data_IF_219833791044
#
_entry.id   IF_219833791044
#
_cell.length_a   1.000
_cell.length_b   1.000
_cell.length_c   1.000
_cell.angle_alpha   90.00
_cell.angle_beta   90.00
_cell.angle_gamma   90.00
#
_symmetry.space_group_name_H-M   'P 1'
#
loop_
_entity.id
_entity.type
_entity.pdbx_description
1 polymer ?
#
# COMPACT_ATOMS: atom_id res chain seq x y z
N UNK A 1 -24.09 14.61 -17.86
CA UNK A 1 -23.80 13.11 -18.23
C UNK A 1 -22.92 12.82 -17.45
N UNK A 2 -22.29 11.55 -16.85
CA UNK A 2 -20.58 11.54 -16.20
C UNK A 2 -19.69 11.46 -17.48
N UNK A 3 -18.73 11.82 -16.95
CA UNK A 3 -17.47 12.16 -17.86
C UNK A 3 -17.27 10.64 -18.74
N UNK A 4 -16.49 10.05 -19.85
CA UNK A 4 -16.13 8.87 -20.14
C UNK A 4 -15.02 8.71 -19.00
N UNK A 5 -13.83 9.06 -18.74
CA UNK A 5 -12.53 9.04 -17.90
C UNK A 5 -13.25 8.85 -16.58
N UNK A 6 -14.24 9.52 -16.01
CA UNK A 6 -15.19 9.28 -14.94
C UNK A 6 -15.70 8.09 -15.08
N UNK A 7 -16.37 7.53 -15.85
CA UNK A 7 -17.06 6.55 -15.54
C UNK A 7 -16.26 5.20 -15.56
N UNK A 8 -15.18 5.56 -16.26
CA UNK A 8 -14.47 4.07 -16.55
C UNK A 8 -13.64 4.16 -15.09
N UNK A 9 -13.10 5.24 -14.40
CA UNK A 9 -12.46 5.13 -12.86
C UNK A 9 -13.29 4.92 -11.92
N UNK A 10 -14.47 5.04 -12.03
CA UNK A 10 -15.38 4.40 -11.13
C UNK A 10 -15.41 3.20 -11.37
N UNK A 11 -15.85 2.38 -12.44
CA UNK A 11 -16.35 0.84 -12.62
C UNK A 11 -15.34 0.18 -12.61
N UNK A 12 -13.43 0.51 -13.07
CA UNK A 12 -12.52 -0.32 -13.08
C UNK A 12 -12.26 -0.04 -11.16
N UNK A 13 -12.55 1.44 -10.67
CA UNK A 13 -11.97 1.29 -9.07
C UNK A 13 -12.91 0.57 -8.42
N UNK A 14 -14.03 0.22 -8.51
CA UNK A 14 -15.03 -0.47 -7.76
C UNK A 14 -14.97 -2.02 -8.34
N UNK A 15 -14.45 -2.61 -9.55
CA UNK A 15 -14.22 -3.98 -9.61
C UNK A 15 -13.00 -4.62 -8.93
N UNK A 16 -12.18 -3.53 -8.98
CA UNK A 16 -10.66 -3.79 -8.32
C UNK A 16 -10.69 -3.73 -6.29
N UNK A 17 -11.18 -2.83 -5.83
CA UNK A 17 -11.60 -3.23 -4.77
C UNK A 17 -12.64 -4.21 -4.13
N UNK A 18 -13.36 -4.59 -4.81
CA UNK A 18 -14.41 -5.88 -5.29
C UNK A 18 -13.66 -7.55 -5.01
N UNK A 19 -12.42 -7.39 -6.05
CA UNK A 19 -11.33 -8.38 -5.99
C UNK A 19 -10.53 -8.65 -4.90
N UNK A 20 -10.08 -7.10 -4.13
CA UNK A 20 -9.17 -7.03 -3.22
C UNK A 20 -10.08 -7.59 -2.15
N UNK A 21 -11.20 -7.25 -1.71
CA UNK A 21 -11.87 -7.12 -1.25
C UNK A 21 -12.49 -8.84 -0.77
N UNK A 22 -12.66 -10.10 -1.60
CA UNK A 22 -12.85 -10.81 -2.16
C UNK A 22 -11.68 -12.11 -1.52
N UNK A 23 -10.56 -11.42 -2.48
CA UNK A 23 -8.84 -12.14 -1.67
C UNK A 23 -8.70 -12.65 -0.38
N UNK A 24 -9.07 -11.07 -0.17
CA UNK A 24 -8.86 -10.89 2.01
C UNK A 24 -9.90 -11.88 2.45
N UNK A 25 -11.01 -11.52 1.91
CA UNK A 25 -12.43 -12.68 2.72
C UNK A 25 -11.72 -14.34 2.70
N UNK A 26 -11.21 -14.45 1.43
CA UNK A 26 -11.04 -15.63 1.52
C UNK A 26 -9.90 -16.24 2.06
N UNK A 27 -8.70 -15.35 2.09
CA UNK A 27 -7.51 -15.20 2.89
C UNK A 27 -8.01 -15.68 4.35
N UNK A 28 -8.52 -14.62 5.47
CA UNK A 28 -9.31 -14.97 6.45
C UNK A 28 -9.24 -16.31 6.47
N UNK A 29 -10.79 -16.73 5.87
CA UNK A 29 -11.39 -18.19 5.75
C UNK A 29 -10.28 -18.86 5.79
N UNK A 30 -9.18 -19.20 4.98
CA UNK A 30 -8.45 -20.23 4.78
C UNK A 30 -7.27 -20.09 6.03
N UNK A 31 -7.01 -18.84 6.81
CA UNK A 31 -6.42 -18.78 8.10
C UNK A 31 -6.97 -19.03 9.15
N UNK A 32 -8.14 -18.71 9.21
CA UNK A 32 -8.91 -19.19 10.19
C UNK A 32 -8.87 -21.04 10.31
N UNK A 33 -8.87 -21.20 9.22
CA UNK A 33 -9.28 -23.11 9.14
C UNK A 33 -7.89 -23.70 9.38
N UNK A 34 -6.72 -23.14 9.72
CA UNK A 34 -5.34 -23.67 9.45
C UNK A 34 -4.73 -23.35 10.91
N UNK A 35 -5.27 -24.41 11.40
CA UNK A 35 -4.75 -24.70 13.05
C UNK A 35 -3.59 -24.61 13.84
N UNK A 36 -2.44 -25.30 12.36
CA UNK A 36 -1.39 -25.83 12.72
C UNK A 36 -0.29 -24.47 12.52
N UNK A 37 -0.52 -23.26 12.37
CA UNK A 37 -0.06 -22.01 11.98
C UNK A 37 0.60 -21.58 13.58
N UNK A 38 1.85 -21.08 13.86
CA UNK A 38 2.41 -20.52 14.90
C UNK A 38 2.07 -19.41 15.24
N UNK A 39 1.21 -19.03 16.72
CA UNK A 39 0.36 -17.83 16.78
C UNK A 39 0.65 -16.45 16.17
N UNK A 40 2.45 -16.43 16.27
CA UNK A 40 3.43 -15.09 15.98
C UNK A 40 2.86 -14.96 14.74
N UNK A 41 3.02 -16.15 13.50
CA UNK A 41 2.73 -15.69 11.96
C UNK A 41 1.34 -15.20 11.89
N UNK A 42 0.30 -16.50 12.35
CA UNK A 42 -1.25 -15.90 12.46
C UNK A 42 -1.13 -14.36 12.74
N UNK A 43 -0.96 -13.94 13.65
CA UNK A 43 -1.11 -12.61 13.80
C UNK A 43 -0.26 -11.42 12.99
N UNK A 44 0.50 -11.64 12.11
CA UNK A 44 1.25 -11.11 11.31
C UNK A 44 0.72 -11.10 9.75
N UNK A 45 -0.06 -12.43 9.34
CA UNK A 45 -0.78 -12.80 8.29
C UNK A 45 -2.45 -11.72 9.21
N UNK A 46 -2.89 -11.93 9.73
CA UNK A 46 -4.18 -11.05 10.16
C UNK A 46 -3.79 -9.69 10.09
N UNK A 47 -2.84 -9.08 10.40
CA UNK A 47 -2.57 -7.73 10.07
C UNK A 47 -2.39 -7.20 8.74
N UNK A 48 -1.66 -8.19 7.89
CA UNK A 48 -1.60 -7.61 6.16
C UNK A 48 -3.08 -7.99 6.23
N UNK A 49 -3.84 -8.71 6.63
CA UNK A 49 -5.52 -8.90 5.91
C UNK A 49 -6.57 -7.71 6.68
N UNK A 50 -6.19 -7.64 7.67
CA UNK A 50 -7.16 -6.07 7.92
C UNK A 50 -6.61 -5.07 7.29
N UNK A 51 -5.32 -4.74 7.02
CA UNK A 51 -5.12 -3.56 6.32
C UNK A 51 -5.19 -3.80 4.65
N UNK A 52 -5.33 -5.02 3.99
CA UNK A 52 -6.00 -5.18 2.61
C UNK A 52 -7.05 -5.19 2.78
N UNK A 53 -7.95 -5.01 3.41
CA UNK A 53 -9.80 -5.24 3.44
C UNK A 53 -9.97 -3.30 3.75
N UNK A 54 -9.07 -2.80 5.08
CA UNK A 54 -9.68 -1.65 5.16
C UNK A 54 -9.39 -0.31 3.98
N UNK A 55 -8.04 -1.02 3.47
CA UNK A 55 -7.96 -0.50 1.86
C UNK A 55 -8.50 -0.73 0.57
N UNK A 56 -9.28 -1.94 0.53
CA UNK A 56 -10.00 -2.18 -0.36
C UNK A 56 -11.74 -1.12 -0.46
N UNK A 57 -11.85 -1.22 0.97
CA UNK A 57 -13.11 -0.80 1.53
C UNK A 57 -12.66 0.79 1.49
N UNK A 58 -11.51 1.35 1.81
CA UNK A 58 -11.57 3.21 1.72
C UNK A 58 -11.56 3.23 0.13
N UNK A 59 -10.81 2.42 -1.04
CA UNK A 59 -10.49 2.48 -2.49
C UNK A 59 -12.07 2.80 -2.90
N UNK A 60 -12.83 2.01 -2.26
CA UNK A 60 -14.37 1.37 -2.91
C UNK A 60 -15.20 2.77 -2.23
N UNK A 61 -14.90 3.73 -1.52
CA UNK A 61 -15.74 4.65 -0.42
C UNK A 61 -15.13 6.30 -1.66
N UNK A 62 -14.17 6.38 -1.92
CA UNK A 62 -13.36 7.31 -2.52
C UNK A 62 -13.45 7.00 -3.64
N UNK A 63 -13.41 6.20 -4.60
CA UNK A 63 -13.37 5.73 -6.08
C UNK A 63 -12.54 7.33 -6.69
N UNK A 64 -11.02 7.33 -6.25
CA UNK A 64 -9.78 7.72 -6.49
C UNK A 64 -9.46 7.07 -8.46
N UNK A 65 -8.86 8.78 -9.00
CA UNK A 65 -8.12 8.33 -9.85
C UNK A 65 -6.72 9.69 -9.63
N UNK A 66 -6.01 9.40 -10.42
CA UNK A 66 -4.28 10.54 -10.33
C UNK A 66 -4.57 10.90 -11.68
N UNK A 67 -4.23 12.06 -11.66
CA UNK A 67 -4.27 13.13 -13.23
C UNK A 67 -2.75 13.86 -13.04
N UNK A 68 -2.28 13.98 -14.40
CA UNK A 68 -1.30 14.84 -13.97
C UNK A 68 -1.46 15.63 -15.27
N UNK A 69 -1.82 16.76 -15.44
CA UNK A 69 -1.96 17.65 -16.08
C UNK A 69 -1.86 19.35 -15.62
N UNK A 70 -1.59 20.26 -16.63
CA UNK A 70 -0.82 21.56 -16.93
C UNK A 70 -0.01 21.49 -15.23
N UNK A 71 0.91 20.66 -15.11
CA UNK A 71 2.19 21.08 -14.13
C UNK A 71 1.58 20.74 -12.86
N UNK A 72 0.13 20.41 -12.44
CA UNK A 72 -0.34 19.38 -11.23
C UNK A 72 -0.97 18.15 -11.09
N UNK A 73 -0.12 17.41 -9.70
CA UNK A 73 -0.65 16.01 -9.46
C UNK A 73 -1.84 16.19 -8.73
N UNK A 74 -2.99 15.80 -9.72
CA UNK A 74 -4.17 15.67 -9.18
C UNK A 74 -4.89 14.35 -8.88
N UNK A 75 -5.63 14.38 -7.32
CA UNK A 75 -6.59 13.27 -7.33
C UNK A 75 -7.63 13.56 -7.09
N UNK A 76 -9.00 13.93 -7.85
CA UNK A 76 -10.43 13.53 -7.64
C UNK A 76 -10.77 12.12 -7.19
N UNK A 77 -11.52 12.65 -6.55
CA UNK A 77 -12.28 11.28 -6.03
C UNK A 77 -13.79 11.50 -6.06
N UNK A 78 -14.44 10.82 -6.85
CA UNK A 78 -15.40 10.42 -6.87
C UNK A 78 -16.35 9.36 -6.01
N UNK A 79 -16.06 8.77 -5.32
CA UNK A 79 -17.08 8.32 -4.49
C UNK A 79 -18.06 8.17 -4.04
N UNK A 80 -19.80 7.56 -3.56
CA UNK A 80 -20.72 8.08 -2.89
C UNK A 80 -20.30 8.67 -1.78
N UNK A 81 -19.73 8.58 -0.79
CA UNK A 81 -19.92 9.44 0.14
C UNK A 81 -19.23 10.52 -0.39
N UNK A 82 -18.60 10.95 -0.96
CA UNK A 82 -18.21 12.24 -1.30
C UNK A 82 -18.81 13.14 -0.98
N UNK A 83 -20.44 13.44 -1.78
CA UNK A 83 -21.44 14.26 -1.67
C UNK A 83 -21.98 14.57 -0.43
N UNK A 84 -21.72 13.29 0.70
CA UNK A 84 -22.73 12.90 1.89
C UNK A 84 -21.86 13.44 2.52
N UNK A 85 -20.37 13.32 2.97
CA UNK A 85 -19.39 13.60 3.84
C UNK A 85 -19.13 15.18 4.02
N UNK A 86 -19.36 15.67 5.16
CA UNK A 86 -18.54 17.13 5.48
C UNK A 86 -16.71 16.98 5.40
N UNK A 87 -16.47 18.33 4.88
CA UNK A 87 -15.12 18.43 4.10
C UNK A 87 -13.84 17.51 5.15
N UNK A 88 -13.73 18.20 6.42
CA UNK A 88 -13.16 16.92 7.13
C UNK A 88 -12.95 15.84 7.47
N UNK A 89 -14.12 15.31 6.84
CA UNK A 89 -14.31 13.53 6.47
C UNK A 89 -13.64 13.22 5.16
N UNK A 90 -13.91 14.08 4.79
CA UNK A 90 -13.33 13.42 3.28
C UNK A 90 -11.44 13.81 3.08
N UNK A 91 -11.03 14.95 3.89
CA UNK A 91 -9.72 15.16 3.91
C UNK A 91 -8.86 13.62 4.60
N UNK A 92 -9.67 13.73 5.79
CA UNK A 92 -9.53 12.28 6.72
C UNK A 92 -9.42 11.16 5.90
N UNK A 93 -10.01 11.20 5.14
CA UNK A 93 -10.63 9.30 3.84
C UNK A 93 -9.35 9.46 3.18
N UNK A 94 -9.23 10.59 2.44
CA UNK A 94 -7.92 10.85 1.62
C UNK A 94 -6.64 10.45 2.15
N UNK A 95 -6.29 11.34 3.16
CA UNK A 95 -5.15 10.84 3.76
C UNK A 95 -4.86 9.30 4.61
N UNK A 96 -5.92 9.29 5.27
CA UNK A 96 -5.86 8.03 5.15
C UNK A 96 -5.77 6.53 4.15
N UNK A 97 -6.58 6.95 2.68
CA UNK A 97 -6.44 5.80 1.67
C UNK A 97 -4.55 5.94 1.23
N UNK A 98 -4.24 7.20 1.73
CA UNK A 98 -2.86 7.62 0.84
C UNK A 98 -1.30 6.61 1.60
N UNK A 99 -1.90 7.26 3.18
CA UNK A 99 -1.08 6.00 4.07
C UNK A 99 -1.58 4.41 3.94
N UNK A 100 -2.63 3.82 3.38
CA UNK A 100 -2.87 2.96 3.10
C UNK A 100 -2.40 2.21 1.68
N UNK A 101 -1.87 3.10 1.23
CA UNK A 101 -1.29 3.03 0.05
C UNK A 101 0.15 2.57 -0.17
N UNK A 102 0.57 3.62 1.42
CA UNK A 102 2.25 3.56 1.82
C UNK A 102 2.61 2.21 2.43
N UNK A 103 1.73 1.71 3.22
CA UNK A 103 1.45 1.01 3.93
C UNK A 103 2.04 -0.78 3.52
N UNK A 104 1.95 -0.98 1.95
CA UNK A 104 1.96 -1.95 1.06
C UNK A 104 3.44 -2.26 1.34
N UNK A 105 4.43 -1.11 1.30
CA UNK A 105 5.72 -1.53 1.35
C UNK A 105 6.30 -1.35 2.64
N UNK A 106 5.80 -0.41 3.54
CA UNK A 106 5.98 -0.27 5.33
C UNK A 106 5.99 -1.50 5.95
N UNK A 107 4.61 -2.29 5.75
CA UNK A 107 4.68 -3.55 6.34
C UNK A 107 5.48 -4.37 6.25
N UNK A 108 6.50 -4.94 5.38
CA UNK A 108 7.12 -5.66 4.68
C UNK A 108 8.26 -5.82 6.19
N UNK A 109 9.06 -4.66 6.34
CA UNK A 109 9.98 -5.42 7.24
C UNK A 109 9.48 -6.02 8.84
N UNK A 110 7.99 -5.77 9.15
CA UNK A 110 7.50 -6.34 10.01
C UNK A 110 7.55 -7.77 10.21
N UNK A 111 6.95 -9.02 9.38
CA UNK A 111 7.21 -10.00 9.36
C UNK A 111 8.49 -10.69 9.44
N UNK A 112 9.23 -10.60 9.21
CA UNK A 112 10.91 -10.71 9.04
C UNK A 112 12.01 -10.27 10.52
N UNK A 113 10.99 -8.56 10.99
CA UNK A 113 11.64 -8.38 12.13
C UNK A 113 11.24 -9.37 13.67
N UNK A 114 9.59 -9.95 13.13
CA UNK A 114 8.97 -11.06 14.02
C UNK A 114 9.49 -12.08 13.87
N UNK A 115 9.96 -13.10 12.73
CA UNK A 115 10.82 -14.17 12.55
C UNK A 115 12.83 -13.74 13.62
N UNK A 116 12.99 -12.58 12.73
CA UNK A 116 14.36 -12.69 13.32
C UNK A 116 14.21 -12.62 15.15
N UNK A 117 13.31 -11.52 15.78
CA UNK A 117 12.94 -11.31 17.12
C UNK A 117 13.19 -13.05 17.86
N UNK A 118 11.87 -13.85 16.88
CA UNK A 118 11.86 -15.13 17.51
C UNK A 118 13.09 -16.39 17.73
N UNK A 119 13.41 -16.19 16.60
CA UNK A 119 14.57 -16.70 16.41
C UNK A 119 15.90 -16.22 17.63
N UNK A 120 16.35 -14.91 17.82
CA UNK A 120 17.27 -14.49 18.16
C UNK A 120 16.76 -14.14 19.96
N UNK A 121 15.43 -14.11 20.12
CA UNK A 121 15.32 -13.49 21.48
C UNK A 121 13.91 -14.44 22.06
N UNK A 122 13.87 -15.75 22.36
CA UNK A 122 12.53 -16.45 22.04
C UNK A 122 11.98 -16.62 23.28
N UNK A 123 12.51 -15.65 24.78
CA UNK A 123 12.59 -14.88 25.78
C UNK A 123 11.25 -14.15 26.04
N UNK A 124 11.10 -13.28 24.76
CA UNK A 124 10.45 -12.13 24.87
C UNK A 124 8.88 -12.87 24.45
N UNK A 125 7.61 -12.51 25.07
CA UNK A 125 6.74 -12.59 24.94
C UNK A 125 6.40 -12.31 23.22
N UNK A 126 4.80 -12.52 22.67
CA UNK A 126 4.74 -12.57 21.84
C UNK A 126 3.81 -11.26 20.94
N UNK A 127 3.64 -10.37 22.09
CA UNK A 127 2.93 -8.97 22.24
C UNK A 127 4.09 -7.75 22.43
N UNK A 128 5.44 -8.20 22.91
CA UNK A 128 6.89 -7.17 22.90
C UNK A 128 7.41 -7.56 22.16
N UNK A 129 7.23 -8.75 21.36
CA UNK A 129 7.64 -9.17 19.52
C UNK A 129 7.00 -8.30 18.66
N UNK A 130 5.84 -8.54 18.77
CA UNK A 130 5.08 -8.01 17.81
C UNK A 130 5.08 -5.81 17.75
N UNK A 131 5.49 -5.84 18.59
CA UNK A 131 5.01 -4.37 18.87
C UNK A 131 6.69 -3.97 18.48
N UNK A 132 7.48 -4.09 19.11
CA UNK A 132 9.08 -4.07 18.16
C UNK A 132 9.13 -4.36 16.71
N UNK A 133 8.37 -5.38 16.31
CA UNK A 133 8.98 -5.69 15.22
C UNK A 133 7.77 -4.83 13.91
N UNK A 134 6.66 -3.92 14.57
CA UNK A 134 5.91 -2.98 13.79
C UNK A 134 6.26 -1.66 14.35
N UNK A 135 7.41 -1.10 15.25
CA UNK A 135 7.53 -0.22 15.35
C UNK A 135 8.25 1.23 14.45
N UNK A 136 9.08 0.32 13.82
CA UNK A 136 9.20 1.10 12.38
C UNK A 136 7.96 1.62 11.73
N UNK A 137 7.31 0.82 11.18
CA UNK A 137 6.17 0.72 10.40
C UNK A 137 5.39 1.69 11.12
N UNK A 138 5.29 1.97 12.49
CA UNK A 138 4.63 2.74 13.13
C UNK A 138 4.84 4.10 12.90
N UNK A 139 6.61 4.10 12.69
CA UNK A 139 7.09 5.18 12.88
C UNK A 139 7.08 6.21 11.35
N UNK A 140 6.75 5.16 10.75
CA UNK A 140 6.72 5.66 8.94
C UNK A 140 5.03 6.41 8.94
N UNK A 141 4.17 5.59 9.17
CA UNK A 141 2.92 6.09 9.60
C UNK A 141 3.03 7.35 9.76
N UNK A 142 3.52 7.68 11.28
CA UNK A 142 3.49 9.07 11.70
C UNK A 142 4.33 9.89 10.66
N UNK A 143 5.24 9.60 10.31
CA UNK A 143 6.15 10.43 9.33
C UNK A 143 5.43 11.00 8.04
N UNK A 144 4.61 9.60 7.23
CA UNK A 144 3.69 9.88 6.53
C UNK A 144 2.79 11.23 6.44
N UNK A 145 2.21 11.13 8.03
CA UNK A 145 1.09 11.41 8.16
C UNK A 145 1.37 13.25 7.90
N UNK A 146 2.89 13.57 7.81
CA UNK A 146 2.70 14.80 8.06
C UNK A 146 3.12 15.25 6.56
N UNK A 147 3.43 14.57 5.39
CA UNK A 147 3.31 15.10 4.38
C UNK A 147 2.48 14.56 3.24
N UNK A 148 1.80 13.51 3.94
CA UNK A 148 0.32 13.58 2.59
C UNK A 148 -0.56 14.26 3.66
N UNK A 149 -0.87 14.97 4.82
CA UNK A 149 -1.24 16.44 4.92
C UNK A 149 -1.33 17.15 3.84
N UNK A 150 -0.10 17.52 3.01
CA UNK A 150 0.05 18.40 2.61
C UNK A 150 -0.79 18.24 1.01
N UNK A 151 -1.48 17.35 0.73
CA UNK A 151 -1.96 16.67 -0.30
C UNK A 151 -3.52 17.54 -0.07
N UNK A 152 -3.57 17.84 0.84
CA UNK A 152 -5.00 18.76 1.00
C UNK A 152 -4.44 20.10 1.29
N UNK A 153 -5.28 20.38 -0.32
CA UNK A 153 -5.26 21.51 -0.99
C UNK A 153 -5.36 23.20 0.13
N UNK A 154 -4.80 24.16 -0.33
CA UNK A 154 -5.28 25.97 0.50
C UNK A 154 -6.79 25.63 -0.64
N UNK A 155 -7.95 26.68 0.19
CA UNK A 155 -8.90 27.00 -0.50
C UNK A 155 -8.80 27.53 -1.81
N UNK A 156 -7.20 28.53 -2.35
CA UNK A 156 -7.29 29.14 -3.34
C UNK A 156 -6.70 28.06 -4.54
N UNK A 157 -5.90 27.22 -3.83
CA UNK A 157 -4.90 26.06 -4.99
C UNK A 157 -6.28 24.87 -5.57
N UNK A 158 -7.29 24.88 -4.40
CA UNK A 158 -8.12 23.71 -4.92
C UNK A 158 -9.40 23.93 -5.93
N UNK A 159 -9.47 25.00 -6.27
CA UNK A 159 -10.46 26.23 -7.52
C UNK A 159 -9.41 26.20 -8.36
N UNK A 160 -7.46 25.83 -8.39
CA UNK A 160 -7.47 25.57 -9.65
C UNK A 160 -7.17 24.52 -9.70
N UNK A 161 -6.86 23.66 -8.70
CA UNK A 161 -7.01 21.77 -9.25
C UNK A 161 -7.91 21.42 -9.28
N UNK A 162 -9.10 21.67 -9.30
CA UNK A 162 -10.70 21.23 -9.54
C UNK A 162 -11.01 21.81 -10.69
N UNK A 163 -10.40 23.08 -11.63
CA UNK A 163 -10.24 23.12 -12.94
C UNK A 163 -9.90 22.71 -13.71
N UNK A 164 -8.36 22.02 -13.40
CA UNK A 164 -7.51 21.32 -14.11
C UNK A 164 -8.00 19.79 -14.29
N UNK A 165 -8.62 19.45 -12.86
CA UNK A 165 -9.23 18.21 -12.88
C UNK A 165 -10.48 17.65 -13.48
N UNK A 166 -11.41 19.01 -13.92
CA UNK A 166 -12.60 19.16 -15.03
C UNK A 166 -11.92 19.04 -15.97
N UNK A 167 -11.29 19.68 -16.69
CA UNK A 167 -10.56 19.93 -18.07
C UNK A 167 -9.81 18.34 -18.20
N UNK A 168 -8.74 18.06 -17.51
CA UNK A 168 -8.30 16.49 -17.90
C UNK A 168 -9.11 14.90 -17.92
N UNK A 169 -10.26 15.48 -17.48
CA UNK A 169 -11.16 14.08 -17.24
C UNK A 169 -13.12 14.54 -17.97
N UNK A 170 -12.83 15.68 -18.82
CA UNK A 170 -14.03 16.26 -19.06
C UNK A 170 -15.31 16.28 -18.53
N UNK A 171 -14.80 16.31 -16.87
CA UNK A 171 -16.03 16.55 -15.81
C UNK A 171 -17.40 17.20 -15.90
N UNK A 172 -17.88 16.89 -16.07
CA UNK A 172 -19.70 17.78 -16.55
C UNK A 172 -19.79 18.70 -14.96
N UNK A 173 -19.96 20.43 -15.72
CA UNK A 173 -19.56 21.07 -14.46
C UNK A 173 -20.70 20.71 -13.32
N UNK A 174 -21.79 20.46 -13.65
CA UNK A 174 -22.99 19.93 -12.71
C UNK A 174 -22.50 18.46 -11.38
N UNK A 175 -21.60 17.60 -11.97
CA UNK A 175 -21.00 16.84 -11.32
C UNK A 175 -19.87 17.34 -10.16
N UNK A 176 -20.38 17.00 -8.94
CA UNK A 176 -20.15 17.09 -7.96
C UNK A 176 -19.00 15.86 -7.59
N UNK A 177 -16.77 16.58 -6.98
CA UNK A 177 -16.58 15.64 -6.72
C UNK A 177 -15.31 16.51 -6.13
N UNK A 178 -14.65 16.08 -5.24
CA UNK A 178 -13.36 16.82 -4.37
C UNK A 178 -11.85 16.34 -5.39
N UNK A 179 -11.28 17.34 -4.52
CA UNK A 179 -9.94 17.25 -5.93
C UNK A 179 -8.59 17.22 -4.49
N UNK A 180 -7.67 16.51 -4.21
CA UNK A 180 -6.66 16.56 -3.19
C UNK A 180 -5.37 16.72 -4.85
N UNK A 181 -4.40 17.18 -4.29
CA UNK A 181 -3.27 17.30 -4.87
C UNK A 181 -1.98 17.61 -4.28
N UNK A 182 -1.07 18.22 -5.35
CA UNK A 182 0.31 19.15 -5.47
C UNK A 182 0.66 19.44 -6.63
N UNK A 183 1.01 20.75 -6.60
CA UNK A 183 1.89 21.50 -7.77
C UNK A 183 3.06 20.68 -8.49
N UNK A 184 3.34 20.49 -9.15
CA UNK A 184 4.91 20.07 -9.53
C UNK A 184 6.14 21.16 -8.99
N UNK A 185 5.96 22.74 -9.29
CA UNK A 185 6.57 23.86 -9.16
C UNK A 185 6.22 24.39 -8.18
N UNK A 186 7.04 25.20 -7.17
CA UNK A 186 6.29 26.09 -5.70
C UNK A 186 5.16 27.02 -6.53
N UNK A 187 3.91 27.50 -6.13
CA UNK A 187 2.97 28.04 -6.23
C UNK A 187 2.19 29.12 -5.01
N UNK A 188 2.22 29.99 -4.71
CA UNK A 188 2.04 30.67 -3.78
C UNK A 188 0.86 30.72 -3.37
N UNK A 189 -0.22 30.00 -4.22
CA UNK A 189 -1.53 29.58 -4.31
C UNK A 189 -1.48 28.70 -3.14
N UNK A 190 -0.95 27.99 -2.78
CA UNK A 190 -0.25 26.46 -1.74
C UNK A 190 0.30 26.77 -0.95
N UNK A 191 0.67 27.88 -0.89
CA UNK A 191 1.63 27.84 0.33
C UNK A 191 3.45 27.12 0.26
N UNK A 192 3.57 27.21 -1.62
CA UNK A 192 4.55 26.86 -2.11
C UNK A 192 5.42 25.31 -1.49
N UNK A 193 4.04 24.47 -1.19
CA UNK A 193 4.19 23.37 -1.08
C UNK A 193 4.39 22.31 -2.77
N UNK A 194 4.87 21.42 -2.43
CA UNK A 194 5.20 20.63 -4.14
C UNK A 194 5.08 19.30 -4.35
N UNK A 195 4.54 18.49 -4.94
CA UNK A 195 5.00 17.11 -5.27
C UNK A 195 5.97 16.55 -5.48
N UNK A 196 7.18 17.53 -5.43
CA UNK A 196 8.93 16.48 -5.19
C UNK A 196 9.13 16.37 -3.89
N UNK A 197 8.43 17.46 -2.77
CA UNK A 197 8.48 17.15 -1.12
C UNK A 197 7.89 15.68 -0.84
N UNK A 198 6.80 15.53 -1.43
CA UNK A 198 5.76 13.69 -1.09
C UNK A 198 6.75 13.12 -1.74
N UNK A 199 7.16 13.05 -3.25
CA UNK A 199 7.68 12.30 -3.90
C UNK A 199 9.10 11.90 -2.99
N UNK A 200 9.87 12.52 -2.96
CA UNK A 200 11.35 12.14 -2.20
C UNK A 200 10.90 11.82 -1.02
N UNK A 201 10.43 12.84 -0.10
CA UNK A 201 10.47 13.33 1.43
C UNK A 201 9.69 11.89 1.75
N UNK A 202 8.46 11.05 0.84
CA UNK A 202 7.33 10.41 1.73
C UNK A 202 7.83 8.91 0.69
N UNK A 203 7.40 8.93 -0.17
CA UNK A 203 7.89 7.76 -1.08
C UNK A 203 8.60 7.12 -1.43
N UNK A 204 9.72 8.00 -1.71
CA UNK A 204 10.90 7.58 -2.03
C UNK A 204 11.87 6.73 -0.80
N UNK A 205 11.81 7.83 0.00
CA UNK A 205 12.53 7.51 1.50
C UNK A 205 12.24 6.66 2.68
N UNK A 206 10.60 6.43 2.73
CA UNK A 206 10.18 4.96 3.23
C UNK A 206 10.67 3.88 2.71
N UNK A 207 9.94 4.12 1.24
CA UNK A 207 9.93 2.58 0.23
C UNK A 207 11.31 1.95 0.41
N UNK A 208 12.56 2.74 0.38
CA UNK A 208 14.02 2.73 0.35
C UNK A 208 14.41 1.74 1.69
N UNK A 209 13.96 2.78 2.50
CA UNK A 209 14.37 2.28 3.79
C UNK A 209 13.63 0.85 4.09
N UNK A 210 12.54 1.02 3.82
CA UNK A 210 11.53 -0.40 3.96
C UNK A 210 12.74 -2.08 3.77
N UNK A 211 12.78 -1.41 2.10
CA UNK A 211 13.74 -2.39 1.57
C UNK A 211 15.29 -2.63 2.41
N UNK A 212 15.73 -1.59 2.24
CA UNK A 212 17.05 -1.62 3.03
C UNK A 212 16.84 -2.83 4.67
N UNK A 213 15.82 -2.43 5.39
CA UNK A 213 15.71 -2.85 6.54
C UNK A 213 15.64 -4.19 6.41
N UNK A 214 14.44 -4.53 5.38
CA UNK A 214 13.82 -6.19 5.01
C UNK A 214 15.38 -6.85 4.45
N UNK A 215 16.19 -6.07 3.40
CA UNK A 215 17.70 -7.22 3.38
C UNK A 215 18.59 -6.92 4.31
N UNK A 216 18.53 -6.66 5.44
CA UNK A 216 19.07 -6.25 6.82
C UNK A 216 18.81 -7.11 7.61
N UNK A 217 17.84 -7.34 7.67
CA UNK A 217 16.82 -8.19 8.41
C UNK A 217 17.26 -9.69 7.99
N UNK A 218 17.20 -9.84 6.61
CA UNK A 218 16.78 -10.95 6.14
C UNK A 218 18.98 -11.52 6.37
N UNK A 219 19.43 -10.96 5.93
CA UNK A 219 21.12 -11.43 6.29
C UNK A 219 21.38 -11.82 7.03
N UNK A 220 21.20 -10.78 8.68
CA UNK A 220 20.70 -10.92 10.03
C UNK A 220 20.32 -12.85 10.17
N UNK A 221 19.55 -13.09 9.91
CA UNK A 221 18.48 -14.35 9.86
C UNK A 221 19.81 -15.53 9.32
N UNK A 222 19.84 -14.93 8.11
CA UNK A 222 21.14 -15.97 7.55
C UNK A 222 22.40 -16.17 7.94
N UNK A 223 22.75 -15.53 8.74
CA UNK A 223 24.20 -15.24 9.43
C UNK A 223 23.89 -15.65 10.60
N UNK A 224 22.85 -15.65 11.57
CA UNK A 224 22.27 -16.57 12.89
C UNK A 224 22.26 -18.10 12.43
N UNK A 225 21.54 -18.41 11.55
CA UNK A 225 21.59 -19.66 11.15
C UNK A 225 22.51 -20.24 10.97
N UNK A 226 23.50 -19.63 10.22
CA UNK A 226 25.19 -20.66 10.24
C UNK A 226 25.64 -20.56 11.44
N UNK A 227 25.65 -19.69 11.87
CA UNK A 227 26.48 -19.63 13.10
C UNK A 227 26.41 -20.72 14.10
N UNK A 228 25.25 -21.24 14.16
CA UNK A 228 24.66 -21.67 14.97
C UNK A 228 25.57 -23.26 15.01
N UNK A 229 25.79 -24.11 13.88
CA UNK A 229 26.59 -24.97 13.25
C UNK A 229 25.37 -26.46 13.55
N UNK A 230 24.22 -25.93 14.14
CA UNK A 230 22.99 -26.79 14.84
C UNK A 230 22.82 -27.46 13.39
N UNK A 231 22.64 -28.72 13.22
CA UNK A 231 21.63 -30.40 12.37
C UNK A 231 20.53 -29.60 13.01
N UNK A 232 19.94 -28.80 11.87
CA UNK A 232 18.57 -27.89 12.44
C UNK A 232 17.69 -29.68 11.54
N UNK A 233 17.03 -30.09 12.10
CA UNK A 233 16.31 -31.14 11.45
C UNK A 233 15.82 -30.84 9.47
N UNK A 234 16.14 -31.94 8.82
CA UNK A 234 15.45 -31.12 7.35
C UNK A 234 14.24 -30.70 7.54
N UNK A 235 13.26 -31.24 7.83
CA UNK A 235 12.12 -30.63 8.20
C UNK A 235 11.88 -28.93 8.58
N UNK A 236 12.89 -28.67 9.82
CA UNK A 236 12.80 -27.37 10.03
C UNK A 236 13.65 -26.22 8.62
N UNK A 237 14.53 -26.92 8.21
CA UNK A 237 15.39 -26.23 7.21
C UNK A 237 14.31 -26.25 5.54
N UNK A 238 13.88 -27.27 5.82
CA UNK A 238 12.47 -27.02 4.43
C UNK A 238 11.46 -26.02 4.71
N UNK A 239 10.98 -25.91 6.05
CA UNK A 239 9.80 -25.06 6.51
C UNK A 239 10.60 -23.50 6.48
N UNK A 240 11.72 -23.22 6.83
CA UNK A 240 12.73 -21.76 6.53
C UNK A 240 12.52 -21.69 4.96
N UNK A 241 13.06 -22.22 4.69
CA UNK A 241 13.41 -21.97 3.08
C UNK A 241 12.05 -21.67 2.47
N UNK A 242 11.00 -22.17 2.64
CA UNK A 242 9.63 -22.23 1.96
C UNK A 242 9.44 -20.47 2.65
N UNK A 243 9.32 -20.70 4.16
CA UNK A 243 8.94 -19.23 4.22
C UNK A 243 9.65 -18.42 3.92
N UNK A 244 10.93 -18.43 3.39
CA UNK A 244 11.75 -17.30 3.05
C UNK A 244 11.81 -17.04 1.79
N UNK A 245 11.29 -18.34 0.71
CA UNK A 245 10.98 -17.99 -0.89
C UNK A 245 9.71 -17.37 -0.87
N UNK A 246 8.55 -17.48 0.36
CA UNK A 246 7.27 -16.44 0.68
C UNK A 246 7.81 -15.04 0.83
N UNK A 247 8.41 -15.11 1.56
CA UNK A 247 8.88 -13.25 2.20
C UNK A 247 9.67 -12.57 0.46
N UNK A 248 10.36 -13.63 0.15
CA UNK A 248 10.66 -13.08 -0.94
C UNK A 248 10.12 -12.60 -2.31
N UNK A 249 9.07 -13.56 -2.40
CA UNK A 249 8.09 -13.48 -3.14
C UNK A 249 7.17 -12.36 -2.79
N UNK A 250 6.70 -11.71 -2.21
CA UNK A 250 5.69 -10.92 -1.39
C UNK A 250 6.29 -9.57 -1.26
N UNK A 251 8.07 -9.61 -1.22
CA UNK A 251 8.95 -8.32 -0.92
C UNK A 251 8.89 -8.26 -2.50
N UNK A 252 9.41 -9.18 -3.11
CA UNK A 252 10.05 -8.37 -4.76
C UNK A 252 8.75 -8.41 -5.58
N UNK A 253 7.91 -8.89 -5.19
CA UNK A 253 6.71 -8.92 -6.47
C UNK A 253 5.87 -7.18 -6.50
N UNK A 254 5.76 -6.63 -5.33
CA UNK A 254 5.19 -5.39 -4.98
C UNK A 254 6.36 -4.13 -6.02
N UNK A 255 7.61 -5.09 -5.29
CA UNK A 255 8.83 -3.74 -6.36
C UNK A 255 8.50 -3.73 -7.88
N UNK A 256 7.89 -5.17 -8.48
CA UNK A 256 8.03 -5.26 -9.68
C UNK A 256 7.05 -4.46 -10.18
N UNK A 257 5.60 -4.88 -9.60
CA UNK A 257 4.22 -3.81 -10.00
C UNK A 257 4.32 -2.53 -9.56
N UNK A 258 5.13 -1.80 -8.95
CA UNK A 258 4.76 -0.89 -8.22
C UNK A 258 6.21 0.37 -9.00
N UNK A 259 6.92 -0.51 -9.39
CA UNK A 259 8.35 0.28 -9.76
C UNK A 259 7.80 1.30 -11.39
N UNK A 260 6.74 0.72 -12.30
CA UNK A 260 6.06 1.10 -12.77
C UNK A 260 5.56 2.74 -12.82
N UNK A 261 4.63 2.41 -11.74
CA UNK A 261 3.98 3.56 -10.95
C UNK A 261 4.59 4.80 -10.78
N UNK A 262 5.89 4.12 -9.89
CA UNK A 262 6.82 4.98 -9.43
C UNK A 262 7.38 6.03 -10.35
N UNK A 263 7.83 5.52 -11.13
CA UNK A 263 8.67 5.65 -12.63
C UNK A 263 7.50 6.53 -13.25
N UNK A 264 6.31 6.34 -13.35
CA UNK A 264 5.68 7.01 -14.25
C UNK A 264 4.79 8.32 -12.90
N UNK A 265 5.08 8.37 -11.67
CA UNK A 265 5.03 9.79 -10.62
C UNK A 265 6.20 10.56 -10.87
N UNK A 266 7.06 10.02 -10.66
CA UNK A 266 8.98 10.77 -10.52
C UNK A 266 8.74 11.51 -11.81
N UNK A 267 8.89 10.69 -12.93
CA UNK A 267 9.40 10.97 -14.01
C UNK A 267 8.62 12.19 -14.25
N UNK A 268 7.45 12.51 -14.48
CA UNK A 268 6.70 13.50 -14.73
C UNK A 268 7.09 14.87 -13.70
N UNK A 269 6.82 14.48 -12.20
CA UNK A 269 6.84 15.16 -11.36
C UNK A 269 8.61 16.43 -11.67
N UNK A 270 9.64 15.57 -11.66
CA UNK A 270 10.29 16.59 -12.04
C UNK A 270 10.38 16.84 -13.76
N UNK A 271 10.21 16.20 -14.87
CA UNK A 271 10.16 17.23 -15.85
C UNK A 271 8.70 18.13 -15.75
N UNK A 272 7.88 18.41 -15.39
CA UNK A 272 6.78 19.07 -15.43
C UNK A 272 5.87 18.71 -16.93
N UNK A 273 6.26 17.13 -17.48
CA UNK A 273 5.11 16.89 -18.06
C UNK A 273 3.79 16.08 -18.00
N UNK A 274 3.11 16.45 -18.68
CA UNK A 274 1.48 16.38 -19.16
C UNK A 274 1.53 14.80 -19.56
N UNK A 275 0.80 13.92 -18.72
CA UNK A 275 0.06 12.73 -19.15
C UNK A 275 -1.40 12.52 -19.24
N UNK A 276 -2.11 13.51 -18.80
CA UNK A 276 -3.33 13.45 -19.43
C UNK A 276 -3.79 12.04 -18.54
N UNK A 277 -4.95 11.59 -19.22
CA UNK A 277 -5.75 10.03 -19.12
C UNK A 277 -4.81 9.01 -18.84
N UNK A 278 -3.44 9.27 -19.62
CA UNK A 278 -2.56 8.12 -19.30
C UNK A 278 -2.35 7.80 -18.23
N UNK A 279 -2.20 8.86 -16.72
CA UNK A 279 -1.96 8.48 -15.01
C UNK A 279 -2.96 7.29 -14.95
N UNK A 280 -3.89 7.07 -15.77
CA UNK A 280 -4.83 6.17 -15.21
C UNK A 280 -4.18 4.78 -15.05
N UNK A 281 -3.29 4.54 -15.59
CA UNK A 281 -2.10 3.21 -15.75
C UNK A 281 -1.33 3.50 -14.62
N UNK A 282 -1.31 4.43 -14.26
CA UNK A 282 -0.29 4.78 -12.64
C UNK A 282 -1.49 4.09 -11.61
N UNK A 283 -2.75 4.51 -11.86
CA UNK A 283 -3.91 4.53 -10.35
C UNK A 283 -3.96 2.49 -10.37
N UNK A 284 -4.12 2.42 -11.67
CA UNK A 284 -4.70 0.63 -11.26
C UNK A 284 -3.63 0.36 -11.35
N UNK A 285 -2.39 0.11 -11.63
CA UNK A 285 -1.51 -0.62 -11.42
C UNK A 285 -0.73 -0.31 -9.74
N UNK A 286 -1.53 0.84 -9.13
CA UNK A 286 -1.33 1.11 -7.30
C UNK A 286 -2.51 -0.03 -6.82
N UNK A 287 -3.28 0.37 -7.23
CA UNK A 287 -4.77 -1.04 -6.97
C UNK A 287 -4.81 -2.10 -7.28
N UNK A 288 -3.66 -2.74 -7.99
CA UNK A 288 -3.07 -4.15 -8.46
C UNK A 288 -2.53 -4.78 -7.29
N UNK A 289 -1.49 -4.24 -6.65
CA UNK A 289 -0.89 -4.53 -5.75
C UNK A 289 -1.27 -5.25 -4.78
N UNK A 290 -2.57 -4.77 -4.00
CA UNK A 290 -2.88 -5.67 -2.82
C UNK A 290 -3.60 -6.80 -3.62
N UNK A 291 -4.37 -7.15 -5.04
CA UNK A 291 -4.72 -8.02 -5.08
C UNK A 291 -3.33 -9.38 -5.39
N UNK A 292 -2.32 -9.01 -5.84
CA UNK A 292 -2.10 -9.76 -6.54
C UNK A 292 -0.53 -10.56 -4.99
N UNK A 293 -0.53 -9.47 -3.81
CA UNK A 293 -0.12 -9.69 -2.53
C UNK A 293 -1.06 -10.76 -2.22
N UNK A 294 -2.50 -10.52 -1.49
CA UNK A 294 -3.48 -11.36 -1.26
C UNK A 294 -3.61 -12.22 -1.96
N UNK A 295 -3.26 -12.70 -3.20
CA UNK A 295 -3.52 -14.09 -3.92
C UNK A 295 -2.09 -14.91 -3.67
N UNK A 296 -0.82 -14.22 -3.62
CA UNK A 296 0.08 -14.94 -2.96
C UNK A 296 -0.25 -15.57 -1.32
N UNK A 297 -0.63 -14.78 -0.88
CA UNK A 297 -0.70 -15.18 0.28
C UNK A 297 -1.83 -16.85 0.51
N UNK A 298 -3.23 -16.29 -0.20
CA UNK A 298 -4.07 -17.59 -0.22
C UNK A 298 -3.72 -18.71 -1.29
N UNK A 299 -2.66 -18.60 -2.09
CA UNK A 299 -1.75 -19.92 -2.90
C UNK A 299 -1.03 -20.19 -1.54
N UNK A 300 -0.35 -19.81 -0.84
CA UNK A 300 0.52 -19.88 0.32
C UNK A 300 -0.17 -20.78 1.44
N UNK A 301 -1.54 -20.48 1.97
CA UNK A 301 -1.99 -21.46 2.83
C UNK A 301 -3.25 -22.53 2.42
N UNK A 302 -3.53 -22.32 1.09
CA UNK A 302 -4.25 -23.30 0.04
C UNK A 302 -2.58 -24.51 0.58
N UNK A 303 -2.15 -24.15 0.11
CA UNK A 303 -0.76 -25.27 -0.25
C UNK A 303 -0.19 -25.53 0.88
N UNK A 304 -0.04 -25.01 2.28
CA UNK A 304 0.49 -25.60 3.20
C UNK A 304 -1.07 -26.37 4.33
N UNK A 305 -2.34 -26.01 4.05
CA UNK A 305 -3.52 -26.79 4.11
C UNK A 305 -3.12 -28.07 3.41
N UNK A 306 -2.88 -28.11 2.32
CA UNK A 306 -2.61 -29.74 1.14
C UNK A 306 -1.93 -30.42 1.78
N UNK A 307 -0.67 -29.76 2.48
CA UNK A 307 0.38 -30.32 2.78
C UNK A 307 0.13 -31.28 4.13
N UNK A 308 -0.76 -30.54 5.05
CA UNK A 308 -1.38 -30.71 6.62
C UNK A 308 -2.11 -32.58 6.15
N UNK A 309 -3.06 -32.27 5.01
CA UNK A 309 -3.78 -33.15 4.63
C UNK A 309 -3.18 -34.98 4.56
N UNK A 310 -2.19 -34.44 3.34
CA UNK A 310 -1.06 -35.65 3.05
C UNK A 310 -0.05 -36.73 4.73
N UNK A 311 -0.06 -35.62 5.29
CA UNK A 311 0.48 -35.90 6.24
C UNK A 311 -0.22 -36.39 7.87
N UNK A 312 -1.43 -36.74 7.46
CA UNK A 312 -2.31 -37.60 8.74
C UNK A 312 -2.38 -38.96 7.55
#
# INVERSE_FOLDING_TARGET
>A
MSSYWASVTRVVTVCESGIIFLIYAIFLFLLSRNTRISQSFRMVLIIVAVHGLLYAFNIWLVLSAHVFHHGHFSVPLYGPLVPLLPKLLQDMSMICLTIFSYLIWQLIPGPCSMQYLALTRPHLNIYTRLFLSYSITICFVIYDYFFVSQLVPTPEYEKIIQATSREAFDIDKNEHFVVYGLPFQQIPENNNRTCITLALGCVVSTYFSSYIIFGAIIVMIRRHLKSFGVKLSEKTLKMENTFYKMQLLQSILPVVIISFPIALFIIPSITSHDLGPATLSMTFSVWLVPMVQGSVFVYYLRTSLRNQKTSQ
#
